data_IF_793401242904
#
_entry.id   IF_793401242904
#
_cell.length_a   1.000
_cell.length_b   1.000
_cell.length_c   1.000
_cell.angle_alpha   90.00
_cell.angle_beta   90.00
_cell.angle_gamma   90.00
#
_symmetry.space_group_name_H-M   'P 1'
#
loop_
_entity.id
_entity.type
_entity.pdbx_description
1 polymer ?
#
# COMPACT_ATOMS: atom_id res chain seq x y z
N UNK A 1 -12.26 11.45 -10.67
CA UNK A 1 -12.28 9.98 -10.59
C UNK A 1 -12.16 9.45 -9.35
N UNK A 2 -12.76 8.66 -8.37
CA UNK A 2 -12.63 8.17 -7.78
C UNK A 2 -11.97 6.80 -8.10
N UNK A 3 -10.47 6.23 -7.74
CA UNK A 3 -9.92 5.07 -8.25
C UNK A 3 -10.90 4.01 -7.11
N UNK A 4 -11.82 3.23 -7.01
CA UNK A 4 -12.19 1.98 -6.12
C UNK A 4 -10.89 1.12 -6.95
N UNK A 5 -10.54 0.48 -6.03
CA UNK A 5 -10.06 -0.65 -6.93
C UNK A 5 -11.04 -1.86 -5.74
N UNK A 6 -12.15 -2.08 -6.60
CA UNK A 6 -13.15 -3.01 -5.78
C UNK A 6 -12.28 -4.47 -6.37
N UNK A 7 -12.22 -5.31 -5.01
CA UNK A 7 -11.99 -6.98 -5.18
C UNK A 7 -12.99 -7.22 -4.25
N UNK A 8 -14.01 -7.96 -5.18
CA UNK A 8 -15.60 -8.63 -4.97
C UNK A 8 -15.17 -10.10 -3.96
N UNK A 9 -14.91 -10.02 -2.62
CA UNK A 9 -15.31 -11.02 -1.93
C UNK A 9 -15.34 -10.99 -0.79
N UNK A 10 -16.16 -11.23 -0.08
CA UNK A 10 -16.54 -11.98 0.96
C UNK A 10 -16.54 -10.56 2.93
N UNK A 11 -17.87 -10.77 3.75
CA UNK A 11 -18.06 -10.84 4.58
C UNK A 11 -17.48 -11.44 5.61
N UNK A 12 -16.64 -11.70 6.63
CA UNK A 12 -16.24 -12.59 7.56
C UNK A 12 -15.53 -11.67 8.58
N UNK A 13 -15.59 -12.03 9.79
CA UNK A 13 -15.03 -11.31 11.23
C UNK A 13 -13.46 -11.54 11.06
N UNK A 14 -12.99 -11.86 10.20
CA UNK A 14 -11.59 -11.74 9.61
C UNK A 14 -11.41 -10.74 9.13
N UNK A 15 -11.79 -9.90 8.45
CA UNK A 15 -11.53 -8.59 8.31
C UNK A 15 -10.86 -7.54 8.48
N UNK A 16 -11.42 -7.68 9.52
CA UNK A 16 -10.85 -6.39 11.03
C UNK A 16 -9.86 -6.80 11.59
N UNK A 17 -9.05 -8.47 11.65
CA UNK A 17 -8.56 -8.94 11.87
C UNK A 17 -7.11 -8.27 11.03
N UNK A 18 -7.51 -8.20 9.63
CA UNK A 18 -6.60 -8.00 8.55
C UNK A 18 -6.69 -6.20 8.35
N UNK A 19 -7.60 -5.78 9.09
CA UNK A 19 -7.31 -4.01 8.56
C UNK A 19 -6.39 -3.53 9.73
N UNK A 20 -6.37 -4.45 11.28
CA UNK A 20 -5.37 -4.11 12.23
C UNK A 20 -3.69 -4.38 11.65
N UNK A 21 -3.94 -5.70 11.34
CA UNK A 21 -2.87 -5.98 10.83
C UNK A 21 -2.25 -4.55 9.56
N UNK A 22 -2.58 -4.45 8.85
CA UNK A 22 -2.55 -3.87 7.86
C UNK A 22 -1.92 -1.86 8.68
N UNK A 23 -2.59 -2.01 9.45
CA UNK A 23 -2.62 -0.27 10.27
C UNK A 23 -0.95 -0.53 11.22
N UNK A 24 -0.97 -1.86 11.81
CA UNK A 24 0.13 -2.37 12.38
C UNK A 24 1.57 -1.90 11.28
N UNK A 25 0.83 -3.04 10.07
CA UNK A 25 2.75 -2.52 9.10
C UNK A 25 2.56 -1.41 8.45
N UNK A 26 1.91 -0.71 8.15
CA UNK A 26 1.99 0.44 8.04
C UNK A 26 3.32 1.54 8.56
N UNK A 27 2.32 1.75 9.70
CA UNK A 27 3.28 2.55 11.58
C UNK A 27 4.77 1.39 11.39
N UNK A 28 5.17 0.19 11.18
CA UNK A 28 6.29 -0.22 11.51
C UNK A 28 7.30 -0.22 10.45
N UNK A 29 6.59 -0.05 9.17
CA UNK A 29 7.17 0.79 8.31
C UNK A 29 7.99 1.86 7.83
N UNK A 30 6.74 2.57 8.64
CA UNK A 30 7.12 4.39 8.31
C UNK A 30 8.10 4.31 9.73
N UNK A 31 8.22 3.69 11.10
CA UNK A 31 9.04 3.48 12.19
C UNK A 31 10.41 2.71 11.84
N UNK A 32 10.59 2.27 10.68
CA UNK A 32 11.97 1.30 9.67
C UNK A 32 12.82 2.64 9.12
N UNK A 33 12.12 3.56 8.54
CA UNK A 33 12.41 4.33 7.48
C UNK A 33 11.73 4.00 5.94
N UNK A 34 11.09 3.14 6.24
CA UNK A 34 10.31 2.59 5.00
C UNK A 34 8.98 2.89 4.33
N UNK A 35 9.41 4.55 3.63
CA UNK A 35 8.42 5.52 3.06
C UNK A 35 6.88 4.34 2.11
N UNK A 36 5.23 5.00 3.34
CA UNK A 36 4.13 4.39 3.07
C UNK A 36 3.34 5.55 2.60
N UNK A 37 2.48 5.73 2.14
CA UNK A 37 1.10 6.63 2.30
C UNK A 37 0.67 6.86 3.75
N UNK A 38 0.46 8.23 4.67
CA UNK A 38 0.52 8.15 5.89
C UNK A 38 -1.09 7.81 6.26
N UNK A 39 -1.62 6.83 7.48
CA UNK A 39 -2.13 6.35 7.52
C UNK A 39 -3.19 7.68 8.09
N UNK A 40 -4.58 7.54 8.18
CA UNK A 40 -5.37 9.03 8.74
C UNK A 40 -6.51 8.17 10.06
N UNK A 41 -7.16 7.44 8.97
CA UNK A 41 -8.49 6.07 10.04
C UNK A 41 -8.77 5.26 9.29
N UNK A 42 -9.66 4.19 9.71
CA UNK A 42 -10.50 3.60 9.43
C UNK A 42 -11.60 4.11 8.74
N UNK A 43 -12.67 3.96 7.82
CA UNK A 43 -13.54 3.82 7.35
C UNK A 43 -14.36 2.57 7.02
N UNK A 44 -15.67 2.86 7.11
CA UNK A 44 -17.17 2.09 6.74
C UNK A 44 -17.59 2.53 5.07
N UNK A 45 -18.45 1.66 3.95
CA UNK A 45 -19.19 2.61 3.14
C UNK A 45 -20.07 1.41 2.95
N UNK A 46 -21.41 1.40 2.11
CA UNK A 46 -22.11 0.30 1.95
C UNK A 46 -21.97 0.33 0.51
N UNK A 47 -21.77 -0.97 -0.02
CA UNK A 47 -21.66 -1.14 -1.70
C UNK A 47 -22.92 -0.94 -2.28
N UNK A 48 -23.12 -1.01 -3.62
CA UNK A 48 -24.16 -1.41 -4.49
C UNK A 48 -24.52 -2.48 -4.35
N UNK A 49 -24.11 -4.04 -3.11
CA UNK A 49 -24.64 -5.09 -2.88
C UNK A 49 -24.94 -5.09 -1.62
N UNK A 50 -25.24 -3.31 -1.24
CA UNK A 50 -26.12 -3.11 0.91
C UNK A 50 -24.97 -4.10 1.42
N UNK A 51 -23.85 -4.34 1.23
CA UNK A 51 -22.96 -4.77 2.05
C UNK A 51 -21.94 -3.87 2.76
N UNK A 52 -21.65 -3.98 4.02
CA UNK A 52 -20.98 -2.77 4.70
C UNK A 52 -19.39 -3.33 4.83
N UNK A 53 -18.38 -2.54 3.69
CA UNK A 53 -17.27 -2.50 3.16
C UNK A 53 -16.56 -1.89 4.26
N UNK A 54 -15.27 -2.26 4.93
CA UNK A 54 -14.51 -1.59 5.51
C UNK A 54 -12.80 -1.48 4.95
N UNK A 55 -12.03 -0.34 5.06
CA UNK A 55 -11.17 0.10 4.46
C UNK A 55 -10.44 0.90 5.46
N UNK A 56 -9.50 1.17 4.83
CA UNK A 56 -7.99 2.29 5.57
C UNK A 56 -8.68 3.77 4.69
N UNK A 57 -8.21 4.71 5.42
CA UNK A 57 -8.15 6.01 4.69
C UNK A 57 -6.66 6.40 4.90
N UNK A 58 -5.86 6.64 4.17
CA UNK A 58 -4.22 7.24 3.69
C UNK A 58 -4.16 8.18 2.53
N UNK A 59 -2.51 8.36 3.09
CA UNK A 59 -2.32 9.85 2.18
C UNK A 59 -2.31 9.65 0.68
N UNK A 60 -2.59 10.49 -0.16
CA UNK A 60 -2.95 10.72 -1.67
C UNK A 60 -1.38 11.19 -2.41
N UNK A 61 -1.09 10.12 -2.76
CA UNK A 61 0.16 10.42 -3.63
C UNK A 61 0.03 11.13 -4.87
N UNK A 62 -0.20 12.10 -5.14
CA UNK A 62 -0.40 12.94 -6.01
C UNK A 62 0.53 12.16 -7.23
N UNK A 63 -0.11 12.58 -8.31
CA UNK A 63 0.43 12.12 -9.58
C UNK A 63 1.27 11.04 -10.05
N UNK A 64 0.85 9.70 -8.53
CA UNK A 64 1.78 8.83 -8.72
C UNK A 64 1.24 7.48 -9.73
N UNK A 65 2.01 6.47 -9.58
CA UNK A 65 2.05 5.60 -10.41
C UNK A 65 2.46 4.31 -10.16
N UNK A 66 1.03 3.22 -9.72
CA UNK A 66 1.33 1.77 -9.13
C UNK A 66 2.76 0.95 -10.15
N UNK A 67 3.55 0.70 -9.61
CA UNK A 67 4.48 0.13 -9.98
C UNK A 67 4.55 -1.63 -9.37
N UNK A 68 4.60 -2.46 -10.30
CA UNK A 68 4.99 -3.93 -9.79
C UNK A 68 6.16 -4.64 -10.05
N UNK A 69 7.09 -5.57 -9.52
CA UNK A 69 8.13 -5.92 -10.10
C UNK A 69 7.50 -7.21 -11.20
N UNK A 70 8.33 -7.02 -12.45
CA UNK A 70 8.50 -7.87 -13.56
C UNK A 70 7.17 -7.07 -14.66
N UNK A 71 6.45 -5.70 -14.27
CA UNK A 71 5.69 -4.71 -15.06
C UNK A 71 6.44 -3.53 -15.21
N UNK A 72 7.39 -3.66 -15.14
CA UNK A 72 8.42 -2.30 -15.38
C UNK A 72 8.30 -2.12 -16.83
N UNK A 73 7.65 -1.08 -17.07
CA UNK A 73 8.11 -0.05 -18.42
C UNK A 73 8.91 0.79 -17.97
N UNK A 74 9.96 0.95 -17.65
CA UNK A 74 10.89 1.96 -18.02
C UNK A 74 10.20 3.37 -17.67
N UNK A 75 9.62 3.97 -16.87
CA UNK A 75 8.96 5.37 -16.31
C UNK A 75 9.45 6.42 -16.72
N UNK A 76 10.16 6.51 -17.99
CA UNK A 76 11.01 7.72 -18.95
C UNK A 76 10.27 8.95 -18.04
N UNK A 77 10.97 9.51 -17.06
CA UNK A 77 11.27 11.51 -16.91
C UNK A 77 10.44 10.97 -15.29
N UNK A 78 10.17 9.79 -14.61
CA UNK A 78 9.88 9.82 -13.27
C UNK A 78 10.87 8.70 -12.61
N UNK A 79 11.62 8.08 -13.09
CA UNK A 79 13.01 7.22 -12.20
C UNK A 79 13.93 8.58 -11.96
N UNK A 80 14.42 8.67 -10.71
CA UNK A 80 15.12 9.96 -10.03
C UNK A 80 16.52 9.62 -9.14
N UNK A 81 17.17 10.01 -8.92
CA UNK A 81 18.29 9.76 -7.60
C UNK A 81 17.74 9.28 -6.50
N UNK A 82 16.13 9.78 -6.49
CA UNK A 82 15.69 9.93 -5.21
C UNK A 82 14.98 7.64 -5.18
N UNK A 83 14.55 7.90 -6.76
CA UNK A 83 13.83 6.34 -7.02
C UNK A 83 15.06 5.26 -6.75
N UNK A 84 16.17 5.32 -6.46
CA UNK A 84 17.32 4.33 -6.54
C UNK A 84 17.85 4.74 -4.99
N UNK A 85 17.87 5.71 -4.61
CA UNK A 85 17.85 5.72 -2.85
C UNK A 85 16.44 5.18 -1.85
N UNK A 86 15.72 5.10 -2.38
CA UNK A 86 14.36 4.61 -2.04
C UNK A 86 14.53 3.18 -1.94
N UNK A 87 14.90 2.41 -3.26
CA UNK A 87 14.96 0.98 -3.51
C UNK A 87 16.43 0.91 -2.80
N UNK A 88 17.48 1.43 -2.62
CA UNK A 88 18.78 1.07 -1.92
C UNK A 88 18.14 0.83 -0.09
N UNK A 89 17.43 1.77 0.46
CA UNK A 89 17.15 1.84 1.17
C UNK A 89 16.05 0.52 1.73
N UNK A 90 14.99 0.36 1.11
CA UNK A 90 14.54 -0.96 0.99
C UNK A 90 15.42 -2.24 1.36
N UNK A 91 15.91 -2.54 0.23
CA UNK A 91 16.98 -3.42 -0.08
C UNK A 91 17.90 -3.34 1.61
N UNK A 92 18.15 -2.40 2.04
CA UNK A 92 18.81 -2.08 3.32
C UNK A 92 17.99 -3.18 4.46
N UNK A 93 16.64 -2.52 4.59
CA UNK A 93 15.40 -3.07 5.45
C UNK A 93 15.60 -3.98 5.76
N UNK A 94 15.48 -4.88 4.16
CA UNK A 94 15.50 -6.44 3.89
C UNK A 94 16.45 -7.19 4.43
N UNK A 95 17.78 -6.57 4.48
CA UNK A 95 19.02 -7.11 5.14
C UNK A 95 18.81 -7.19 6.77
N UNK A 96 18.68 -5.45 7.31
CA UNK A 96 18.66 -5.99 8.60
C UNK A 96 17.21 -6.05 9.55
N UNK A 97 16.14 -6.46 8.52
CA UNK A 97 15.06 -7.25 9.54
C UNK A 97 15.06 -8.41 8.68
N UNK A 98 15.40 -9.41 8.66
CA UNK A 98 15.67 -10.78 8.03
C UNK A 98 14.29 -11.91 8.28
N UNK A 99 13.01 -11.42 8.85
CA UNK A 99 11.44 -11.43 9.34
C UNK A 99 10.52 -10.47 8.17
N UNK A 100 11.46 -9.72 7.51
CA UNK A 100 10.45 -8.72 7.01
C UNK A 100 10.04 -9.30 5.78
N UNK A 101 9.00 -9.11 5.15
CA UNK A 101 8.37 -9.78 4.41
C UNK A 101 7.35 -9.04 3.49
N UNK A 102 7.00 -8.81 2.57
CA UNK A 102 6.08 -8.13 1.59
C UNK A 102 5.00 -9.29 0.64
N UNK A 103 4.12 -9.54 0.95
CA UNK A 103 3.33 -10.78 0.41
C UNK A 103 3.18 -10.13 -1.09
N UNK A 104 2.39 -9.08 -1.44
CA UNK A 104 2.44 -8.98 -2.97
C UNK A 104 2.98 -7.46 -2.70
N UNK A 105 4.31 -7.32 -2.87
CA UNK A 105 5.22 -5.90 -3.01
C UNK A 105 4.51 -5.31 -4.23
N UNK A 106 4.14 -3.65 -3.93
CA UNK A 106 3.22 -2.94 -4.71
C UNK A 106 3.83 -1.75 -4.15
N UNK A 107 4.17 -0.75 -5.39
CA UNK A 107 4.85 0.61 -4.71
C UNK A 107 4.30 1.69 -5.48
N UNK A 108 3.91 2.83 -4.94
CA UNK A 108 3.59 4.05 -5.87
C UNK A 108 4.76 4.92 -6.37
N UNK A 109 5.41 4.94 -7.50
CA UNK A 109 5.85 6.25 -7.97
C UNK A 109 5.44 8.00 -7.70
N UNK A 110 5.84 8.57 -6.80
CA UNK A 110 5.45 9.37 -7.38
C UNK A 110 6.17 10.44 -8.46
N UNK A 111 5.48 11.49 -8.98
CA UNK A 111 6.20 12.22 -9.93
C UNK A 111 7.64 12.72 -9.59
N UNK A 112 7.78 13.07 -8.46
CA UNK A 112 9.09 13.67 -8.27
C UNK A 112 10.30 12.40 -7.83
N UNK A 113 9.58 11.06 -8.67
CA UNK A 113 10.60 10.07 -8.05
C UNK A 113 10.77 9.14 -6.49
N UNK A 114 9.90 9.97 -5.63
CA UNK A 114 9.96 8.89 -4.37
C UNK A 114 9.09 7.66 -4.92
N UNK A 115 9.11 6.53 -3.86
CA UNK A 115 8.77 5.30 -3.60
C UNK A 115 8.07 5.35 -2.64
N UNK A 116 6.84 4.54 -2.71
CA UNK A 116 5.83 4.14 -1.49
C UNK A 116 5.48 2.93 -1.13
N UNK A 117 5.86 2.34 -0.26
CA UNK A 117 4.91 0.97 -0.85
C UNK A 117 3.53 0.73 -0.22
N UNK A 118 3.34 0.60 -0.63
CA UNK A 118 1.35 0.46 -0.39
C UNK A 118 1.48 -1.06 -0.44
N UNK A 119 0.07 -1.08 0.69
CA UNK A 119 -0.58 -2.73 0.89
C UNK A 119 0.18 -3.58 1.14
N UNK A 120 0.89 -3.58 2.60
CA UNK A 120 1.94 -4.00 2.84
C UNK A 120 0.94 -5.45 3.24
N UNK A 121 1.33 -6.32 2.81
CA UNK A 121 0.79 -7.65 3.22
C UNK A 121 2.05 -8.46 3.86
N UNK A 122 1.62 -8.93 5.37
CA UNK A 122 2.86 -9.93 5.99
C UNK A 122 2.27 -11.35 5.38
N UNK A 123 3.37 -11.86 5.03
CA UNK A 123 3.40 -13.40 3.96
C UNK A 123 2.35 -14.28 4.75
N UNK A 124 1.78 -14.14 5.82
CA UNK A 124 0.99 -15.16 6.89
C UNK A 124 -0.89 -14.35 6.53
N UNK A 125 -1.01 -13.43 6.05
CA UNK A 125 -2.24 -12.78 6.17
C UNK A 125 -3.12 -13.34 4.75
N UNK A 126 -4.61 -13.70 5.02
CA UNK A 126 -5.19 -13.96 4.08
C UNK A 126 -5.99 -12.42 3.71
N UNK A 127 -6.03 -12.50 2.05
CA UNK A 127 -6.58 -11.02 1.76
C UNK A 127 -8.03 -10.23 1.86
N UNK A 128 -8.11 -9.76 2.05
CA UNK A 128 -9.84 -8.64 2.07
C UNK A 128 -9.02 -7.52 2.07
N UNK A 129 -9.46 -6.69 1.03
CA UNK A 129 -9.10 -5.24 0.88
C UNK A 129 -9.75 -4.11 0.38
N UNK A 130 -10.56 -3.05 0.74
CA UNK A 130 -10.66 -2.27 -0.48
C UNK A 130 -10.32 -1.09 0.45
N UNK A 131 -8.65 -0.30 -0.59
CA UNK A 131 -8.28 1.51 -0.03
C UNK A 131 -8.90 2.48 -0.91
N UNK A 132 -9.15 3.28 -0.28
CA UNK A 132 -10.77 4.46 -0.84
C UNK A 132 -9.44 5.44 -1.33
N UNK A 133 -8.44 5.46 -2.51
CA UNK A 133 -7.69 7.01 -2.67
C UNK A 133 -8.44 8.22 -3.34
N UNK A 134 -9.09 9.02 -2.50
CA UNK A 134 -9.93 9.85 -2.51
C UNK A 134 -9.25 11.22 -3.80
N UNK A 135 -9.77 10.85 -4.88
CA UNK A 135 -9.69 11.85 -6.27
C UNK A 135 -10.38 12.91 -6.15
N UNK A 136 -10.03 14.18 -5.44
CA UNK A 136 -10.61 15.80 -5.98
C UNK A 136 -9.18 15.74 -7.60
#
# INVERSE_FOLDING_TARGET
MLFLQLDERLEDPSSFRTLKNEIEWINKFREMGIKTPKYFKTISMFGKDNQEHHGILVERIHSSVLVKPGRLSILKGRTTAKTLSDIQNLLQKFDQYPNLGIGDFQVLLGRDGQLYVIDPLNIHAHRLKFCLIIHR
#
